data_IF_562024651547
#
_entry.id   IF_562024651547
#
_cell.length_a   1.000
_cell.length_b   1.000
_cell.length_c   1.000
_cell.angle_alpha   90.00
_cell.angle_beta   90.00
_cell.angle_gamma   90.00
#
_symmetry.space_group_name_H-M   'P 1'
#
loop_
_entity.id
_entity.type
_entity.pdbx_description
1 polymer ?
#
# COMPACT_ATOMS: atom_id res chain seq x y z
N UNK A 1 -4.13 32.23 9.50
CA UNK A 1 -4.68 32.38 8.06
C UNK A 1 -4.60 30.66 8.03
N UNK A 2 -6.51 30.29 7.29
CA UNK A 2 -6.75 28.65 7.07
C UNK A 2 -6.35 28.54 5.95
N UNK A 3 -5.23 27.78 6.12
CA UNK A 3 -5.35 27.43 4.07
C UNK A 3 -5.81 26.62 3.84
N UNK A 4 -7.32 26.96 3.34
CA UNK A 4 -8.30 26.18 2.74
C UNK A 4 -7.63 25.10 1.72
N UNK A 5 -8.12 23.67 1.66
CA UNK A 5 -7.84 23.20 0.34
C UNK A 5 -8.18 23.54 -0.54
N UNK A 6 -7.66 24.14 -1.78
CA UNK A 6 -8.31 24.66 -2.99
C UNK A 6 -8.83 23.15 -3.76
N UNK A 7 -10.34 23.31 -4.08
CA UNK A 7 -10.45 22.01 -4.75
C UNK A 7 -10.32 22.28 -6.45
N UNK A 8 -9.40 21.27 -6.96
CA UNK A 8 -8.68 21.75 -8.57
C UNK A 8 -9.97 21.52 -9.42
N UNK A 9 -11.33 21.03 -9.06
CA UNK A 9 -12.59 20.69 -10.15
C UNK A 9 -13.01 21.85 -10.48
N UNK A 10 -13.00 23.18 -10.01
CA UNK A 10 -13.87 23.48 -9.98
C UNK A 10 -14.68 24.37 -8.74
N UNK A 11 -15.54 26.30 -8.61
CA UNK A 11 -16.23 26.24 -8.16
C UNK A 11 -17.70 25.41 -8.62
N UNK A 12 -18.55 24.60 -7.19
CA UNK A 12 -19.36 23.86 -8.04
C UNK A 12 -19.69 22.74 -8.39
N UNK A 13 -18.41 22.02 -8.00
CA UNK A 13 -18.15 20.57 -8.14
C UNK A 13 -18.04 19.83 -6.82
N UNK A 14 -18.16 18.99 -6.72
CA UNK A 14 -18.23 17.96 -5.30
C UNK A 14 -16.71 18.02 -4.77
N UNK A 15 -16.09 18.12 -3.66
CA UNK A 15 -14.74 17.91 -2.98
C UNK A 15 -14.40 17.17 -3.80
N UNK A 16 -12.79 16.48 -4.17
CA UNK A 16 -12.59 15.44 -4.05
C UNK A 16 -12.49 14.68 -2.80
N UNK A 17 -12.76 13.20 -2.91
CA UNK A 17 -12.89 12.51 -2.13
C UNK A 17 -11.49 11.96 -1.86
N UNK A 18 -10.50 12.20 -0.08
CA UNK A 18 -9.78 12.04 0.02
C UNK A 18 -9.75 10.68 0.56
N UNK A 19 -9.06 10.13 -0.65
CA UNK A 19 -9.15 8.58 -0.32
C UNK A 19 -7.99 8.07 0.22
N UNK A 20 -7.99 7.43 1.78
CA UNK A 20 -6.44 7.10 2.37
C UNK A 20 -5.98 6.43 1.33
N UNK A 21 -4.30 6.87 0.94
CA UNK A 21 -3.29 6.52 0.68
C UNK A 21 -2.63 5.57 1.46
N UNK A 22 -2.22 4.35 0.03
CA UNK A 22 -1.47 3.15 0.81
C UNK A 22 -0.59 4.05 1.94
N UNK A 23 -0.43 3.13 3.29
CA UNK A 23 0.82 3.39 4.15
C UNK A 23 1.56 2.45 4.28
N UNK A 24 2.99 2.68 3.94
CA UNK A 24 3.99 2.59 3.83
C UNK A 24 5.03 2.70 5.22
N UNK A 25 5.04 1.46 6.01
CA UNK A 25 5.90 1.51 7.19
C UNK A 25 7.48 1.49 6.76
N UNK A 26 8.30 2.31 7.69
CA UNK A 26 9.78 2.46 7.50
C UNK A 26 10.20 0.94 8.50
N UNK A 27 10.80 0.33 7.35
CA UNK A 27 11.45 -0.96 7.57
C UNK A 27 12.96 -0.91 8.38
N UNK A 28 13.34 -1.62 9.33
CA UNK A 28 14.59 -1.79 9.96
C UNK A 28 15.35 -2.84 9.02
N UNK A 29 16.56 -2.29 8.47
CA UNK A 29 17.45 -3.58 7.42
C UNK A 29 17.85 -4.59 8.32
N UNK A 30 18.08 -4.14 10.01
CA UNK A 30 18.68 -5.40 10.79
C UNK A 30 17.57 -6.39 10.71
N UNK A 31 16.43 -5.98 11.10
CA UNK A 31 14.93 -7.08 10.95
C UNK A 31 14.88 -7.49 9.88
N UNK A 32 14.75 -6.81 8.70
CA UNK A 32 14.50 -7.37 7.15
C UNK A 32 15.17 -8.42 6.85
N UNK A 33 17.14 -8.57 7.42
CA UNK A 33 17.61 -9.30 7.15
C UNK A 33 17.87 -10.43 7.93
N UNK A 34 17.03 -10.46 9.14
CA UNK A 34 16.92 -11.67 10.10
C UNK A 34 15.67 -11.97 10.35
N UNK A 35 14.15 -11.45 10.10
CA UNK A 35 13.20 -12.21 9.64
C UNK A 35 12.71 -12.72 8.38
N UNK A 36 12.33 -13.80 8.13
CA UNK A 36 12.00 -13.99 6.92
C UNK A 36 10.40 -13.55 6.64
N UNK A 37 10.47 -12.74 6.18
CA UNK A 37 9.08 -11.49 5.83
C UNK A 37 8.05 -12.18 5.15
N UNK A 38 7.26 -13.03 5.61
CA UNK A 38 5.77 -13.46 5.51
C UNK A 38 4.90 -12.59 5.49
N UNK A 39 5.02 -11.23 4.53
CA UNK A 39 3.64 -10.27 4.70
C UNK A 39 3.42 -9.84 3.27
N UNK A 40 3.62 -10.30 2.01
CA UNK A 40 4.19 -10.20 0.93
C UNK A 40 2.53 -11.09 0.45
N UNK A 41 2.01 -10.55 -0.46
CA UNK A 41 0.38 -11.45 -1.02
C UNK A 41 1.33 -12.83 -1.59
N UNK A 42 1.82 -12.94 -2.23
CA UNK A 42 2.33 -14.28 -2.40
C UNK A 42 2.50 -15.59 -1.34
N UNK A 43 2.57 -15.10 0.08
CA UNK A 43 2.28 -15.40 1.19
C UNK A 43 1.03 -15.69 1.66
N UNK A 44 0.07 -14.78 1.05
CA UNK A 44 -1.62 -14.80 1.97
C UNK A 44 -2.16 -16.05 1.40
N UNK A 45 -3.06 -16.67 1.99
CA UNK A 45 -3.86 -17.60 1.51
C UNK A 45 -5.52 -17.04 1.02
N UNK A 46 -5.17 -15.93 0.86
CA UNK A 46 -6.22 -15.40 0.01
C UNK A 46 -5.81 -14.24 -1.21
N UNK A 47 -4.79 -14.98 -1.57
CA UNK A 47 -3.92 -14.32 -3.10
C UNK A 47 -4.44 -15.35 -4.26
N UNK A 48 -4.90 -14.77 -4.93
CA UNK A 48 -4.86 -16.09 -6.05
C UNK A 48 -3.59 -15.62 -6.80
N UNK A 49 -2.24 -16.33 -7.19
CA UNK A 49 -1.14 -16.55 -7.86
C UNK A 49 -1.71 -15.96 -9.36
N UNK A 50 -2.41 -16.81 -10.07
CA UNK A 50 -2.94 -16.95 -11.77
C UNK A 50 -3.63 -15.85 -11.92
N UNK A 51 -4.39 -14.92 -10.86
CA UNK A 51 -4.99 -13.83 -11.27
C UNK A 51 -4.61 -12.50 -10.84
N UNK A 52 -3.43 -12.76 -10.34
CA UNK A 52 -2.82 -11.50 -9.63
C UNK A 52 -3.79 -10.91 -8.39
N UNK A 53 -4.87 -11.63 -7.64
CA UNK A 53 -5.72 -10.99 -7.09
C UNK A 53 -5.61 -11.15 -5.92
N UNK A 54 -6.25 -10.41 -5.06
CA UNK A 54 -6.66 -11.14 -3.49
C UNK A 54 -7.86 -10.93 -3.37
N UNK A 55 -8.12 -11.95 -3.10
CA UNK A 55 -9.92 -13.28 -2.74
C UNK A 55 -10.51 -12.73 -2.07
N UNK A 56 -10.09 -11.41 -1.41
CA UNK A 56 -10.83 -10.27 -0.23
C UNK A 56 -11.62 -9.06 -1.15
N UNK A 57 -10.80 -8.47 -2.27
CA UNK A 57 -10.87 -7.78 -2.95
C UNK A 57 -10.32 -6.44 -2.13
N UNK A 58 -9.31 -6.55 -1.99
CA UNK A 58 -7.92 -5.72 -2.21
C UNK A 58 -6.69 -5.83 -3.19
N UNK A 59 -6.70 -4.37 -3.31
CA UNK A 59 -5.37 -4.05 -4.54
C UNK A 59 -3.92 -4.06 -3.71
N UNK A 60 -3.62 -6.09 -4.92
CA UNK A 60 -2.15 -6.55 -4.01
C UNK A 60 -1.26 -5.89 -5.01
N UNK A 61 -1.01 -5.15 -5.50
CA UNK A 61 -0.27 -4.27 -6.14
C UNK A 61 0.95 -3.50 -5.35
N UNK A 62 0.82 -3.23 -4.67
CA UNK A 62 1.68 -2.67 -3.59
C UNK A 62 2.15 -3.42 -2.72
N UNK A 63 1.61 -5.19 -2.62
CA UNK A 63 1.57 -5.84 -1.49
C UNK A 63 2.41 -7.14 -1.90
N UNK A 64 2.72 -7.12 -3.30
CA UNK A 64 3.62 -7.67 -4.14
C UNK A 64 4.86 -8.35 -3.44
N UNK A 65 5.44 -8.74 -3.40
CA UNK A 65 7.12 -9.37 -2.94
C UNK A 65 8.07 -8.63 -3.73
N UNK A 66 7.73 -8.66 -5.09
CA UNK A 66 8.82 -7.47 -6.22
C UNK A 66 8.33 -6.14 -6.00
N UNK A 67 7.59 -5.89 -5.67
CA UNK A 67 7.51 -4.22 -5.09
C UNK A 67 7.59 -3.99 -3.84
N UNK A 68 7.17 -4.87 -2.88
CA UNK A 68 7.61 -4.54 -1.38
C UNK A 68 9.45 -4.19 -1.45
N UNK A 69 10.35 -5.40 -1.96
CA UNK A 69 11.51 -5.15 -2.19
C UNK A 69 12.30 -4.00 -2.59
N UNK A 70 11.72 -3.47 -3.87
CA UNK A 70 11.82 -2.59 -4.53
C UNK A 70 11.62 -1.20 -3.74
N UNK A 71 10.58 -1.00 -3.09
CA UNK A 71 10.29 -0.10 -2.46
C UNK A 71 11.21 -0.05 -1.15
N UNK A 72 11.62 -0.85 -0.58
CA UNK A 72 12.48 -1.22 0.15
C UNK A 72 13.47 -0.82 -0.09
N UNK A 73 14.18 -0.97 -0.95
CA UNK A 73 15.65 -1.41 -1.19
C UNK A 73 16.19 0.23 -1.93
N UNK A 74 14.28 1.18 -2.34
CA UNK A 74 14.83 2.44 -3.16
C UNK A 74 14.67 3.60 -2.17
N UNK A 75 13.43 3.23 -1.30
CA UNK A 75 13.11 4.01 0.01
C UNK A 75 13.22 3.70 1.92
N UNK A 76 13.59 2.33 1.56
CA UNK A 76 13.56 1.96 3.21
C UNK A 76 12.41 1.64 3.51
N UNK A 77 10.85 1.28 2.79
CA UNK A 77 9.79 1.59 3.70
C UNK A 77 8.88 0.46 2.38
N UNK A 78 7.94 -0.06 3.33
CA UNK A 78 7.16 -0.79 2.56
C UNK A 78 5.91 -0.51 2.96
N UNK A 79 4.94 -1.40 2.07
CA UNK A 79 3.58 -1.56 2.62
C UNK A 79 3.22 -2.83 2.90
N UNK A 80 2.85 -2.90 4.31
CA UNK A 80 2.14 -4.64 4.16
C UNK A 80 0.72 -4.54 3.99
N UNK A 81 0.27 -5.86 3.78
CA UNK A 81 -1.06 -5.92 3.55
C UNK A 81 -1.78 -5.90 4.58
N UNK A 82 -2.80 -4.76 5.18
CA UNK A 82 -3.21 -4.37 5.76
C UNK A 82 -4.78 -4.84 5.49
N UNK A 83 -5.43 -5.63 6.30
CA UNK A 83 -6.92 -5.43 5.92
C UNK A 83 -7.90 -4.23 5.64
N UNK A 84 -7.24 -3.06 5.97
CA UNK A 84 -8.01 -1.37 6.02
C UNK A 84 -7.39 -0.90 5.27
N UNK A 85 -6.71 -1.18 4.59
CA UNK A 85 -5.86 0.05 3.53
C UNK A 85 -6.91 -0.27 1.81
N UNK A 86 -8.14 0.53 1.75
CA UNK A 86 -9.20 0.61 1.15
C UNK A 86 -7.97 1.44 0.13
N UNK A 87 -8.36 1.05 -1.32
CA UNK A 87 -7.85 1.95 -2.18
C UNK A 87 -9.47 2.36 -2.69
#
# INVERSE_FOLDING_TARGET
MAVGIVNPKGKNKSQPRIHPSIKKDTVNPQDYMRYETRFSCEDCSHFDGEKVVCTIGYNPQNHLRAVQTHQYETAGNMAFCRFLEID
#
